data_IF_086701464472
#
_entry.id   IF_086701464472
#
_cell.length_a   1.000
_cell.length_b   1.000
_cell.length_c   1.000
_cell.angle_alpha   90.00
_cell.angle_beta   90.00
_cell.angle_gamma   90.00
#
_symmetry.space_group_name_H-M   'P 1'
#
loop_
_entity.id
_entity.type
_entity.pdbx_description
1 polymer ?
#
# COMPACT_ATOMS: atom_id res chain seq x y z
N UNK A 1 2.30 5.12 -12.50
CA UNK A 1 2.88 6.35 -12.81
C UNK A 1 4.70 6.34 -13.23
N UNK A 2 5.32 5.54 -12.23
CA UNK A 2 6.68 5.64 -13.31
C UNK A 2 6.50 4.83 -14.44
N UNK A 3 5.42 4.11 -14.51
CA UNK A 3 6.31 3.14 -16.63
C UNK A 3 5.59 3.88 -17.12
N UNK A 4 4.74 4.95 -16.87
CA UNK A 4 4.76 6.19 -18.17
C UNK A 4 6.24 7.20 -18.53
N UNK A 5 6.20 7.45 -16.89
CA UNK A 5 7.44 8.53 -16.93
C UNK A 5 8.90 7.76 -17.52
N UNK A 6 8.71 6.12 -17.29
CA UNK A 6 10.20 5.79 -18.37
C UNK A 6 9.72 5.49 -19.34
N UNK A 7 8.53 5.38 -20.19
CA UNK A 7 8.57 5.17 -21.26
C UNK A 7 8.63 6.26 -22.64
N UNK A 8 8.28 7.17 -21.63
CA UNK A 8 8.84 9.04 -22.19
C UNK A 8 10.17 8.72 -23.00
N UNK A 9 11.35 8.01 -21.95
CA UNK A 9 12.55 8.39 -22.00
C UNK A 9 12.91 7.52 -23.14
N UNK A 10 13.47 7.41 -24.24
CA UNK A 10 14.16 6.63 -24.89
C UNK A 10 15.58 5.78 -24.46
N UNK A 11 15.57 5.74 -23.08
CA UNK A 11 16.93 5.53 -22.63
C UNK A 11 16.62 4.07 -21.93
N UNK A 12 17.95 3.38 -22.24
CA UNK A 12 17.58 1.57 -21.74
C UNK A 12 18.25 1.67 -20.30
N UNK A 13 17.45 0.80 -19.76
CA UNK A 13 17.30 0.45 -18.38
C UNK A 13 18.32 -0.61 -17.98
N UNK A 14 18.89 -1.04 -17.04
CA UNK A 14 19.45 -2.12 -16.32
C UNK A 14 19.10 -2.77 -15.26
N UNK A 15 17.92 -2.92 -14.95
CA UNK A 15 16.68 -3.10 -13.74
C UNK A 15 15.46 -3.68 -14.62
N UNK A 16 14.86 -5.14 -14.15
CA UNK A 16 13.51 -5.46 -14.94
C UNK A 16 12.54 -4.47 -14.20
N UNK A 17 12.64 -3.96 -13.17
CA UNK A 17 12.28 -3.48 -12.66
C UNK A 17 12.40 -2.16 -11.82
N UNK A 18 12.18 -0.58 -12.39
CA UNK A 18 12.06 0.66 -12.03
C UNK A 18 11.99 0.61 -10.44
N UNK A 19 12.74 -0.05 -10.14
CA UNK A 19 12.41 -0.12 -8.17
C UNK A 19 11.31 0.75 -7.32
N UNK A 20 10.83 0.17 -6.79
CA UNK A 20 9.66 0.99 -6.49
C UNK A 20 10.03 1.92 -5.79
N UNK A 21 9.69 3.13 -6.09
CA UNK A 21 9.87 4.76 -5.58
C UNK A 21 8.54 4.34 -4.43
N UNK A 22 9.05 4.45 -2.80
CA UNK A 22 8.28 4.08 -2.04
C UNK A 22 6.53 4.71 -2.39
N UNK A 23 6.39 3.33 -3.01
CA UNK A 23 4.67 4.48 -2.76
C UNK A 23 4.05 5.31 -1.74
N UNK A 24 3.86 5.99 -2.25
CA UNK A 24 2.96 7.39 -1.52
C UNK A 24 1.39 5.76 -0.50
N UNK A 25 1.37 5.27 0.17
CA UNK A 25 0.67 4.55 0.88
C UNK A 25 0.07 5.56 1.16
N UNK A 26 -1.27 5.47 0.78
CA UNK A 26 -2.75 6.57 1.55
C UNK A 26 -1.90 6.73 2.44
N UNK A 27 -1.53 8.13 2.07
CA UNK A 27 -0.64 9.53 3.15
C UNK A 27 -2.17 10.06 3.22
N UNK A 28 -2.68 10.29 4.67
CA UNK A 28 -3.68 11.12 5.18
C UNK A 28 -3.45 12.65 4.65
N UNK A 29 -2.54 12.70 4.47
CA UNK A 29 -1.77 14.45 3.73
C UNK A 29 -2.12 13.68 2.73
N UNK A 30 -2.13 12.98 1.40
CA UNK A 30 -1.74 12.72 0.13
C UNK A 30 -2.76 12.58 0.03
N UNK A 31 -3.84 12.25 0.55
CA UNK A 31 -5.86 12.39 0.38
C UNK A 31 -5.75 13.85 0.99
N UNK A 32 -5.67 14.66 2.01
CA UNK A 32 -6.14 15.76 1.92
C UNK A 32 -5.30 16.59 0.06
N UNK A 33 -4.32 16.42 -0.16
CA UNK A 33 -3.31 17.09 -1.49
C UNK A 33 -4.00 16.87 -2.67
N UNK A 34 -4.64 15.60 -2.91
CA UNK A 34 -5.33 15.12 -3.91
C UNK A 34 -6.67 15.28 -4.09
N UNK A 35 -7.87 15.75 -2.39
CA UNK A 35 -8.74 16.41 -2.36
C UNK A 35 -9.09 17.98 -3.24
N UNK A 36 -7.86 18.40 -3.50
CA UNK A 36 -8.02 19.25 -4.41
C UNK A 36 -8.04 21.10 -3.26
N UNK A 37 -8.78 22.40 -3.37
CA UNK A 37 -9.26 23.21 -2.82
C UNK A 37 -9.68 22.27 -1.24
N UNK A 38 -10.64 21.76 -1.61
CA UNK A 38 -11.35 21.14 0.28
C UNK A 38 -10.15 20.46 0.83
N UNK A 39 -9.19 19.60 0.57
CA UNK A 39 -8.19 19.22 1.62
C UNK A 39 -6.73 20.17 1.82
N UNK A 40 -6.80 21.65 0.63
CA UNK A 40 -5.62 22.42 1.07
C UNK A 40 -6.34 23.36 2.71
N UNK A 41 -7.78 23.04 2.79
CA UNK A 41 -8.48 23.95 3.47
C UNK A 41 -8.03 23.61 4.52
N UNK A 42 -8.75 22.13 4.77
CA UNK A 42 -8.75 20.94 6.14
C UNK A 42 -7.57 20.78 6.50
N UNK A 43 -6.40 21.01 5.81
CA UNK A 43 -4.97 21.08 6.04
C UNK A 43 -4.31 22.20 6.27
N UNK A 44 -4.78 23.23 6.14
CA UNK A 44 -4.85 24.78 6.81
C UNK A 44 -5.85 24.81 8.00
N UNK A 45 -6.81 24.40 7.69
CA UNK A 45 -7.53 24.58 9.27
C UNK A 45 -7.05 23.54 10.24
N UNK A 46 -6.32 22.30 10.01
CA UNK A 46 -5.89 21.52 11.19
C UNK A 46 -4.44 22.30 11.76
N UNK A 47 -3.28 22.82 10.80
CA UNK A 47 -2.43 23.26 11.16
C UNK A 47 -2.69 25.12 11.99
N UNK A 48 -3.98 25.11 11.76
CA UNK A 48 -3.75 26.64 12.65
C UNK A 48 -4.87 26.22 13.92
N UNK A 49 -5.58 24.80 13.66
CA UNK A 49 -5.98 24.19 14.87
C UNK A 49 -4.91 23.96 16.13
N UNK A 50 -4.14 22.86 15.58
CA UNK A 50 -2.77 22.60 16.29
C UNK A 50 -2.14 23.66 16.90
N UNK A 51 -1.55 24.73 15.92
CA UNK A 51 -0.88 25.73 16.30
C UNK A 51 -1.79 27.62 16.65
N UNK A 52 -2.27 28.06 15.99
CA UNK A 52 -3.25 28.93 16.38
C UNK A 52 -3.75 28.72 17.55
N UNK A 53 -4.53 27.61 17.64
CA UNK A 53 -5.73 27.51 19.20
C UNK A 53 -4.05 27.26 20.22
N UNK A 54 -3.11 26.72 20.19
CA UNK A 54 -2.56 26.31 20.98
C UNK A 54 -1.85 27.56 21.52
N UNK A 55 -1.57 28.46 20.66
CA UNK A 55 -0.52 29.79 21.00
C UNK A 55 -1.28 30.61 21.84
N UNK A 56 -3.04 30.93 21.19
CA UNK A 56 -4.04 31.47 21.99
C UNK A 56 -4.03 30.96 23.08
N UNK A 57 -3.95 30.06 23.69
CA UNK A 57 -4.21 29.00 24.77
C UNK A 57 -3.33 29.16 25.96
N UNK A 58 -1.90 28.91 25.73
CA UNK A 58 -0.57 28.81 26.25
C UNK A 58 -0.86 30.64 27.16
N UNK A 59 -1.22 31.76 25.75
CA UNK A 59 -1.57 33.06 26.64
C UNK A 59 -2.62 33.26 27.51
N UNK A 60 -3.46 32.45 27.22
CA UNK A 60 -5.04 32.11 28.22
C UNK A 60 -4.83 31.44 29.37
N UNK A 61 -3.50 31.07 29.72
CA UNK A 61 -3.10 29.83 30.66
C UNK A 61 -3.79 30.14 31.88
N UNK A 62 -4.28 29.78 33.24
CA UNK A 62 -4.24 30.04 34.57
C UNK A 62 -3.50 29.58 35.84
N UNK A 63 -2.43 28.83 34.84
CA UNK A 63 -1.22 27.96 35.92
C UNK A 63 0.16 27.24 35.53
N UNK A 64 0.78 27.29 35.88
CA UNK A 64 2.03 26.71 35.77
C UNK A 64 1.37 25.33 35.17
N UNK A 65 0.90 24.63 35.73
CA UNK A 65 0.63 23.13 35.14
C UNK A 65 -0.40 23.19 33.79
N UNK A 66 -1.07 23.99 34.09
CA UNK A 66 -1.82 23.75 32.70
C UNK A 66 -0.91 24.51 31.30
N UNK A 67 -0.08 25.19 31.55
CA UNK A 67 1.02 26.06 30.35
C UNK A 67 1.78 24.73 30.29
N UNK A 68 2.51 23.75 30.96
CA UNK A 68 3.43 22.74 31.33
C UNK A 68 2.57 21.56 30.59
N UNK A 69 1.44 21.65 30.66
CA UNK A 69 0.89 20.29 29.99
C UNK A 69 0.31 20.60 28.35
N UNK A 70 0.09 22.06 27.94
CA UNK A 70 -0.02 22.41 26.56
C UNK A 70 1.36 22.17 26.18
N UNK A 71 2.09 23.03 26.32
CA UNK A 71 3.87 22.47 26.03
C UNK A 71 4.32 21.09 25.59
N UNK A 72 3.70 20.30 26.76
CA UNK A 72 3.87 18.74 26.48
C UNK A 72 3.53 18.18 25.38
N UNK A 73 2.41 18.08 25.34
CA UNK A 73 1.24 17.89 23.92
C UNK A 73 1.51 18.74 22.48
N UNK A 74 1.90 19.66 22.82
CA UNK A 74 2.71 20.91 21.53
C UNK A 74 3.93 20.11 21.15
N UNK A 75 5.15 19.58 22.02
CA UNK A 75 6.33 19.10 21.71
C UNK A 75 6.19 17.68 21.29
N UNK A 76 5.15 16.72 21.52
CA UNK A 76 4.45 15.64 21.29
C UNK A 76 4.26 15.71 19.93
N UNK A 77 3.17 16.65 19.54
CA UNK A 77 2.65 17.39 17.97
C UNK A 77 4.02 17.77 16.99
N UNK A 78 5.11 18.55 17.42
CA UNK A 78 5.79 18.86 16.76
C UNK A 78 7.15 17.73 16.45
N UNK A 79 6.88 16.79 17.26
CA UNK A 79 8.12 15.48 17.35
C UNK A 79 7.20 14.75 16.50
N UNK A 80 5.87 14.68 16.24
CA UNK A 80 4.87 13.77 15.34
C UNK A 80 5.88 14.49 14.21
N UNK A 81 4.82 15.69 13.82
CA UNK A 81 5.26 16.40 12.75
C UNK A 81 6.63 16.53 12.38
N UNK A 82 7.29 16.32 12.90
CA UNK A 82 9.05 16.54 12.34
C UNK A 82 9.64 14.88 12.48
N UNK A 83 8.86 14.19 12.96
CA UNK A 83 9.34 12.53 12.40
C UNK A 83 8.37 12.61 11.21
N UNK A 84 7.02 12.80 10.93
CA UNK A 84 6.65 12.42 10.03
C UNK A 84 7.33 13.58 8.43
N UNK A 85 8.15 14.49 8.83
CA UNK A 85 8.60 15.04 7.75
C UNK A 85 10.10 14.92 7.10
N UNK A 86 10.44 14.38 8.24
CA UNK A 86 12.22 13.23 8.16
C UNK A 86 11.82 12.42 7.51
N UNK A 87 10.94 11.34 8.16
CA UNK A 87 10.95 10.07 8.22
C UNK A 87 9.84 9.46 6.69
N UNK A 88 9.23 10.05 6.28
CA UNK A 88 7.88 9.61 5.77
C UNK A 88 7.14 8.94 6.14
N UNK A 89 7.41 8.61 7.37
CA UNK A 89 5.74 7.22 7.69
C UNK A 89 5.17 7.91 7.96
N UNK A 90 3.81 8.77 8.06
CA UNK A 90 2.31 8.80 7.98
C UNK A 90 1.64 7.67 7.02
N UNK A 91 2.38 6.35 6.89
CA UNK A 91 2.39 5.18 6.30
C UNK A 91 2.03 4.43 7.69
N UNK A 92 2.64 5.21 8.77
CA UNK A 92 2.17 3.94 10.23
C UNK A 92 0.71 5.00 10.71
N UNK A 93 -0.35 4.16 11.21
CA UNK A 93 -1.50 4.57 11.87
C UNK A 93 -0.98 4.69 13.18
N UNK A 94 0.47 4.77 13.92
CA UNK A 94 0.51 4.86 15.38
C UNK A 94 1.16 6.49 15.27
N UNK A 95 1.32 7.11 15.08
CA UNK A 95 1.90 8.68 14.35
C UNK A 95 0.38 9.05 14.79
N UNK A 96 -0.52 8.65 13.77
CA UNK A 96 -1.97 9.61 13.39
C UNK A 96 -2.67 9.41 14.80
N UNK A 97 -2.47 8.19 14.85
CA UNK A 97 -3.29 8.38 16.70
C UNK A 97 -2.73 8.61 17.45
N UNK A 98 -1.70 8.77 18.03
CA UNK A 98 -1.24 9.75 19.08
C UNK A 98 -1.31 11.52 18.68
N UNK A 99 -1.11 11.38 16.91
CA UNK A 99 -1.35 13.13 17.16
C UNK A 99 -3.08 13.19 17.68
N UNK A 100 -4.09 12.70 17.10
CA UNK A 100 -5.48 12.19 17.61
C UNK A 100 -5.87 12.90 19.50
N UNK A 101 -4.85 11.76 19.82
CA UNK A 101 -4.90 11.97 21.31
C UNK A 101 -4.23 13.47 22.18
N UNK A 102 -2.82 13.75 20.93
CA UNK A 102 -2.65 14.75 21.39
C UNK A 102 -3.52 16.15 21.24
N UNK A 103 -4.21 16.11 20.08
CA UNK A 103 -5.25 17.22 19.62
C UNK A 103 -6.52 17.08 20.70
N UNK A 104 -6.83 16.09 21.14
CA UNK A 104 -7.93 15.88 21.92
C UNK A 104 -7.54 16.31 23.18
N UNK A 105 -6.32 16.38 23.79
CA UNK A 105 -5.88 16.83 25.14
C UNK A 105 -6.09 18.41 25.19
N UNK A 106 -5.71 18.72 23.83
CA UNK A 106 -5.50 20.38 23.73
C UNK A 106 -7.05 20.92 23.60
N UNK A 107 -7.91 19.58 23.11
CA UNK A 107 -9.69 20.51 23.16
C UNK A 107 -9.91 20.19 24.46
N UNK A 108 -9.66 19.58 24.94
CA UNK A 108 -10.36 19.17 26.39
C UNK A 108 -10.07 20.17 27.35
N UNK A 109 -8.75 20.93 27.42
CA UNK A 109 -7.64 22.12 28.05
C UNK A 109 -8.71 23.33 27.71
N UNK A 110 -9.04 23.69 26.26
CA UNK A 110 -9.55 24.59 25.74
C UNK A 110 -10.92 25.08 26.28
N UNK A 111 -12.42 23.81 26.94
CA UNK A 111 -13.53 24.04 27.22
C UNK A 111 -13.33 24.48 28.55
N UNK A 112 -12.21 24.16 29.83
CA UNK A 112 -12.47 24.47 31.12
C UNK A 112 -12.32 26.13 31.72
N UNK A 113 -12.31 27.02 30.67
CA UNK A 113 -11.55 28.02 31.23
C UNK A 113 -12.57 29.72 31.35
N UNK A 114 -14.22 29.36 31.18
CA UNK A 114 -15.05 30.46 31.52
C UNK A 114 -16.29 29.94 31.32
N UNK A 115 -17.15 30.33 32.06
CA UNK A 115 -18.40 29.77 31.88
C UNK A 115 -19.24 29.42 30.45
N UNK A 116 -19.13 28.09 30.14
CA UNK A 116 -19.43 27.54 29.06
C UNK A 116 -20.60 27.88 28.49
N UNK A 117 -21.21 28.94 27.93
CA UNK A 117 -22.15 28.68 27.31
C UNK A 117 -22.43 27.52 26.35
N UNK A 118 -23.71 26.81 27.64
CA UNK A 118 -23.87 25.44 27.18
C UNK A 118 -23.78 25.04 25.65
N UNK A 119 -22.93 24.78 25.26
CA UNK A 119 -22.32 24.30 23.74
C UNK A 119 -23.22 22.81 24.08
N UNK A 120 -23.92 22.54 22.89
CA UNK A 120 -24.90 21.67 22.78
C UNK A 120 -24.08 20.20 23.67
N UNK A 121 -24.48 19.34 24.54
CA UNK A 121 -23.95 18.20 25.08
C UNK A 121 -23.87 17.51 24.10
N UNK A 122 -25.05 17.36 22.66
CA UNK A 122 -25.28 16.48 22.06
C UNK A 122 -23.56 16.77 21.06
N UNK A 123 -23.22 18.15 20.67
CA UNK A 123 -22.02 18.02 19.66
C UNK A 123 -20.54 16.99 20.55
N UNK A 124 -20.27 17.29 22.04
CA UNK A 124 -19.31 16.29 23.08
C UNK A 124 -19.88 15.32 22.98
N UNK A 125 -20.88 14.68 23.02
CA UNK A 125 -21.57 13.34 22.47
C UNK A 125 -21.32 12.59 21.75
N UNK A 126 -21.57 13.24 20.79
CA UNK A 126 -21.31 13.30 19.13
C UNK A 126 -20.16 12.52 18.79
N UNK A 127 -19.18 13.19 19.02
CA UNK A 127 -17.37 13.31 18.98
C UNK A 127 -16.67 12.15 19.68
N UNK A 128 -17.33 11.14 20.84
CA UNK A 128 -17.09 9.82 21.05
C UNK A 128 -17.12 8.93 20.17
N UNK A 129 -18.81 8.80 19.82
CA UNK A 129 -18.84 7.35 19.23
C UNK A 129 -18.54 7.50 17.48
N UNK A 130 -18.22 8.73 17.32
CA UNK A 130 -17.40 9.25 16.08
C UNK A 130 -15.50 8.87 16.28
N UNK A 131 -15.15 8.84 17.35
CA UNK A 131 -14.11 8.55 17.84
C UNK A 131 -13.91 6.91 18.24
N UNK A 132 -14.74 6.46 18.69
CA UNK A 132 -14.80 4.86 18.78
C UNK A 132 -15.07 4.21 17.37
N UNK A 133 -15.77 5.02 17.01
CA UNK A 133 -15.90 4.52 15.17
C UNK A 133 -14.74 4.01 14.10
N UNK A 134 -14.03 5.36 14.66
CA UNK A 134 -12.80 5.36 13.75
C UNK A 134 -11.54 4.43 14.34
N UNK A 135 -11.96 4.14 15.53
CA UNK A 135 -11.07 3.48 16.43
C UNK A 135 -11.39 1.43 16.37
N UNK A 136 -12.60 1.53 15.89
CA UNK A 136 -13.30 0.43 15.54
C UNK A 136 -12.88 0.08 14.04
N UNK A 137 -12.96 0.88 13.25
CA UNK A 137 -12.67 0.93 11.73
C UNK A 137 -10.98 0.74 11.24
N UNK A 138 -10.12 1.09 12.28
CA UNK A 138 -9.21 0.97 12.42
C UNK A 138 -8.61 -0.21 12.72
N UNK A 139 -9.04 -1.03 13.71
CA UNK A 139 -8.88 -2.12 13.86
C UNK A 139 -9.28 -2.92 13.15
N UNK A 140 -10.20 -2.75 12.57
CA UNK A 140 -10.94 -3.99 11.38
C UNK A 140 -9.57 -3.81 10.54
N UNK A 141 -9.21 -2.91 10.02
CA UNK A 141 -8.18 -2.92 9.00
C UNK A 141 -6.75 -3.13 9.41
N UNK A 142 -6.33 -3.65 10.34
CA UNK A 142 -5.23 -3.61 11.23
C UNK A 142 -5.48 -5.42 11.19
N UNK A 143 -6.78 -5.70 11.36
CA UNK A 143 -6.61 -7.26 11.90
C UNK A 143 -6.76 -8.20 10.58
N UNK A 144 -7.16 -7.41 9.20
CA UNK A 144 -6.82 -7.90 7.88
C UNK A 144 -5.60 -7.54 7.16
N UNK A 145 -4.70 -6.29 7.81
CA UNK A 145 -3.59 -5.95 7.40
C UNK A 145 -3.02 -7.48 7.87
N UNK A 146 -2.95 -7.66 9.03
CA UNK A 146 -2.43 -8.78 9.99
C UNK A 146 -2.37 -10.42 9.44
N UNK A 147 -3.50 -10.56 8.76
CA UNK A 147 -3.99 -11.77 7.89
C UNK A 147 -3.16 -11.38 6.95
N UNK A 148 -3.39 -10.83 5.99
CA UNK A 148 -2.32 -11.22 4.69
C UNK A 148 -0.81 -10.92 5.02
N UNK A 149 -0.22 -10.29 5.92
CA UNK A 149 1.22 -10.41 5.88
C UNK A 149 1.38 -11.19 7.04
N UNK A 150 0.59 -12.29 7.53
CA UNK A 150 0.54 -13.82 8.07
C UNK A 150 0.16 -14.69 7.09
N UNK A 151 -0.49 -14.59 6.06
CA UNK A 151 -0.91 -15.44 5.25
C UNK A 151 0.51 -15.44 4.23
N UNK A 152 1.02 -14.46 3.53
CA UNK A 152 2.05 -14.36 3.27
C UNK A 152 3.19 -14.37 3.74
N UNK A 153 3.93 -14.28 4.73
CA UNK A 153 4.94 -14.50 5.42
C UNK A 153 4.83 -16.37 5.76
N UNK A 154 4.08 -16.93 6.01
CA UNK A 154 3.46 -18.12 6.31
C UNK A 154 3.82 -18.81 4.68
N UNK A 155 3.27 -18.47 3.63
CA UNK A 155 3.82 -18.43 2.06
C UNK A 155 5.08 -18.67 1.69
N UNK A 156 5.49 -17.94 2.30
CA UNK A 156 6.86 -17.47 2.07
C UNK A 156 8.02 -18.25 2.73
N UNK A 157 7.43 -18.88 4.17
CA UNK A 157 8.52 -20.16 4.51
C UNK A 157 8.02 -21.29 4.49
N UNK A 158 6.56 -21.54 3.23
CA UNK A 158 6.18 -22.64 3.03
C UNK A 158 7.34 -23.13 1.98
N UNK A 159 7.26 -22.05 1.13
CA UNK A 159 8.04 -21.93 -0.10
C UNK A 159 9.49 -22.98 0.39
N UNK A 160 9.94 -22.39 1.23
CA UNK A 160 11.80 -22.44 1.72
C UNK A 160 11.65 -23.91 2.37
N UNK A 161 10.47 -24.63 2.42
CA UNK A 161 10.49 -25.73 3.42
C UNK A 161 10.85 -26.99 2.28
N UNK A 162 11.92 -27.85 2.99
CA UNK A 162 12.57 -29.05 2.05
C UNK A 162 11.47 -30.43 2.00
N UNK A 163 10.74 -30.36 3.19
CA UNK A 163 9.52 -31.69 3.08
C UNK A 163 8.05 -31.24 2.63
N UNK A 164 8.18 -32.35 1.99
CA UNK A 164 6.78 -31.58 1.20
C UNK A 164 5.54 -32.09 1.95
N UNK A 165 5.55 -32.26 3.07
CA UNK A 165 4.15 -33.18 3.78
C UNK A 165 3.98 -31.36 4.90
N UNK A 166 4.76 -30.77 5.34
CA UNK A 166 4.95 -29.64 6.27
C UNK A 166 4.67 -28.31 5.40
N UNK A 167 5.29 -28.65 4.06
CA UNK A 167 5.11 -27.42 2.93
C UNK A 167 4.05 -27.43 2.52
N UNK A 168 2.75 -28.55 2.17
CA UNK A 168 1.21 -28.70 1.97
C UNK A 168 1.09 -27.83 3.35
N UNK A 169 0.93 -28.55 4.16
CA UNK A 169 0.38 -28.52 5.44
C UNK A 169 0.34 -26.78 5.55
N UNK A 170 1.40 -25.53 5.63
CA UNK A 170 1.39 -24.29 5.82
C UNK A 170 1.05 -23.61 4.21
N UNK A 171 0.77 -24.13 3.59
CA UNK A 171 0.40 -23.83 2.27
C UNK A 171 -0.77 -24.00 2.08
N UNK A 172 -1.45 -24.65 2.93
CA UNK A 172 -3.18 -24.84 3.05
C UNK A 172 -3.23 -23.78 4.51
N UNK A 173 -2.80 -23.54 5.22
CA UNK A 173 -3.33 -22.56 6.21
C UNK A 173 -3.11 -21.26 5.76
N UNK A 174 -2.23 -21.70 4.42
CA UNK A 174 -1.78 -19.15 4.34
C UNK A 174 -3.07 -19.72 3.16
N UNK A 175 -3.55 -20.39 2.56
CA UNK A 175 -4.76 -20.52 1.57
C UNK A 175 -6.13 -20.44 2.74
N UNK A 176 -6.35 -21.00 3.59
CA UNK A 176 -7.20 -20.55 4.67
C UNK A 176 -7.25 -19.22 5.29
N UNK A 177 -6.19 -18.38 6.01
CA UNK A 177 -6.25 -17.05 6.17
C UNK A 177 -6.54 -16.36 5.21
N UNK A 178 -5.85 -16.67 3.52
CA UNK A 178 -6.07 -15.47 2.69
C UNK A 178 -7.18 -15.36 1.79
N UNK A 179 -7.99 -16.78 2.22
CA UNK A 179 -9.80 -16.85 1.71
C UNK A 179 -10.78 -16.13 2.88
N UNK A 180 -10.40 -16.57 4.06
CA UNK A 180 -10.87 -16.10 5.36
C UNK A 180 -11.10 -14.32 5.43
N UNK A 181 -10.50 -13.65 4.63
CA UNK A 181 -10.16 -12.13 4.53
C UNK A 181 -11.88 -11.80 3.83
N UNK A 182 -12.54 -11.66 4.84
CA UNK A 182 -13.93 -10.94 4.37
C UNK A 182 -13.96 -9.90 4.60
N UNK A 183 -14.27 -8.55 3.99
CA UNK A 183 -14.61 -7.22 4.33
C UNK A 183 -13.27 -6.29 3.95
N UNK A 184 -13.81 -4.90 4.07
CA UNK A 184 -13.57 -3.97 3.02
C UNK A 184 -12.60 -3.08 2.81
N UNK A 185 -11.70 -3.61 2.93
CA UNK A 185 -10.00 -2.98 2.40
C UNK A 185 -10.59 -2.60 1.16
N UNK A 186 -10.17 -2.12 -0.15
CA UNK A 186 -9.98 -2.11 -1.55
C UNK A 186 -9.22 -3.46 -1.80
N UNK A 187 -10.39 -4.26 -2.21
CA UNK A 187 -9.83 -5.86 -2.54
C UNK A 187 -8.16 -5.28 -3.23
N UNK A 188 -7.18 -5.89 -2.03
CA UNK A 188 -5.83 -5.70 -2.47
C UNK A 188 -5.42 -6.83 -3.59
N UNK A 189 -5.54 -6.21 -4.58
CA UNK A 189 -4.68 -7.46 -5.50
C UNK A 189 -3.76 -8.36 -5.43
N UNK A 190 -2.64 -7.63 -4.60
CA UNK A 190 -1.77 -8.50 -3.72
C UNK A 190 -2.49 -9.73 -2.72
N UNK A 191 -3.58 -9.69 -1.93
CA UNK A 191 -4.12 -11.01 -1.53
C UNK A 191 -4.24 -11.56 -2.66
N UNK A 192 -4.96 -11.85 -3.75
CA UNK A 192 -5.17 -12.86 -5.03
C UNK A 192 -3.70 -12.97 -5.51
N UNK A 193 -2.69 -11.72 -5.50
CA UNK A 193 -1.04 -12.32 -6.46
C UNK A 193 -0.34 -13.56 -5.32
N UNK A 194 -1.02 -13.05 -4.12
CA UNK A 194 -0.18 -13.80 -3.37
C UNK A 194 -1.23 -15.43 -2.84
N UNK A 195 -2.38 -15.78 -3.29
CA UNK A 195 -3.35 -16.82 -3.16
C UNK A 195 -3.06 -17.66 -4.14
N UNK A 196 -2.55 -16.93 -5.69
CA UNK A 196 -2.25 -17.32 -6.90
C UNK A 196 -0.80 -18.46 -6.95
N UNK A 197 -0.24 -17.68 -5.92
CA UNK A 197 1.09 -18.42 -5.79
C UNK A 197 0.83 -20.03 -4.61
N UNK A 198 0.41 -19.40 -3.96
CA UNK A 198 0.00 -20.59 -2.83
C UNK A 198 -0.73 -21.92 -3.63
N UNK A 199 -1.76 -21.25 -4.36
CA UNK A 199 -2.46 -22.44 -5.18
C UNK A 199 -1.59 -23.21 -6.09
N UNK A 200 -0.65 -22.44 -6.59
CA UNK A 200 0.56 -23.17 -7.62
C UNK A 200 1.29 -23.93 -6.48
N UNK A 201 2.03 -23.86 -5.57
CA UNK A 201 2.28 -24.25 -4.71
C UNK A 201 1.64 -25.55 -4.26
N UNK A 202 0.50 -25.67 -4.40
CA UNK A 202 -0.47 -26.79 -3.87
C UNK A 202 -0.57 -27.54 -4.93
N UNK A 203 -0.21 -27.37 -6.07
CA UNK A 203 -0.40 -28.04 -7.40
C UNK A 203 -1.45 -27.83 -7.64
N UNK A 204 -1.96 -26.67 -7.67
CA UNK A 204 -4.29 -26.42 -8.15
C UNK A 204 -3.82 -25.06 -9.10
N UNK A 205 -3.59 -25.42 -10.47
CA UNK A 205 -3.32 -24.31 -11.15
C UNK A 205 -4.74 -23.98 -11.78
N UNK A 206 -5.97 -24.62 -11.57
CA UNK A 206 -7.21 -23.83 -11.92
C UNK A 206 -7.71 -23.11 -11.00
N UNK A 207 -7.20 -23.15 -9.49
CA UNK A 207 -7.53 -21.89 -8.09
C UNK A 207 -6.69 -20.99 -8.06
N UNK A 208 -5.35 -21.32 -9.12
CA UNK A 208 -4.48 -20.48 -9.08
C UNK A 208 -4.94 -19.39 -10.17
N UNK A 209 -5.58 -19.90 -11.28
CA UNK A 209 -6.08 -19.27 -12.66
C UNK A 209 -6.87 -18.01 -11.89
N UNK A 210 -8.03 -18.85 -11.76
CA UNK A 210 -9.48 -17.71 -10.91
C UNK A 210 -8.93 -16.82 -9.94
N UNK A 211 -7.66 -17.40 -8.93
CA UNK A 211 -7.12 -16.21 -8.40
C UNK A 211 -6.65 -15.21 -8.92
N UNK A 212 -6.01 -15.39 -9.83
CA UNK A 212 -4.87 -14.48 -11.45
C UNK A 212 -6.37 -14.09 -11.84
N UNK A 213 -7.13 -14.18 -12.26
CA UNK A 213 -8.23 -13.30 -12.55
C UNK A 213 -9.05 -12.37 -12.09
N UNK A 214 -9.01 -12.86 -10.88
CA UNK A 214 -9.70 -11.76 -9.65
C UNK A 214 -8.60 -10.53 -9.63
N UNK A 215 -7.39 -11.01 -9.37
CA UNK A 215 -5.99 -10.05 -9.22
C UNK A 215 -6.00 -9.09 -10.56
N UNK A 216 -6.83 -9.26 -11.48
CA UNK A 216 -6.39 -8.50 -12.88
C UNK A 216 -7.79 -7.59 -12.90
N UNK A 217 -8.97 -7.58 -12.40
CA UNK A 217 -9.67 -6.65 -12.11
C UNK A 217 -9.41 -5.40 -11.69
N UNK A 218 -8.25 -5.29 -10.62
CA UNK A 218 -7.31 -4.41 -10.17
C UNK A 218 -6.66 -3.55 -11.35
N UNK A 219 -5.48 -3.21 -10.82
CA UNK A 219 -4.97 -2.69 -11.43
C UNK A 219 -3.73 -3.63 -12.15
N UNK A 220 -3.63 -2.99 -13.51
CA UNK A 220 -2.75 -4.08 -14.07
C UNK A 220 -1.18 -3.59 -13.76
N UNK A 221 -0.19 -4.29 -13.52
CA UNK A 221 1.14 -3.41 -12.81
C UNK A 221 2.33 -4.79 -13.12
N UNK A 222 3.51 -4.96 -12.79
CA UNK A 222 4.49 -5.33 -13.08
C UNK A 222 4.22 -6.95 -12.28
N UNK A 223 3.97 -6.75 -10.74
CA UNK A 223 3.85 -7.88 -9.81
C UNK A 223 2.31 -9.14 -10.38
N UNK A 224 1.69 -8.04 -11.42
CA UNK A 224 0.51 -9.26 -11.65
C UNK A 224 0.75 -9.84 -12.80
N UNK A 225 1.81 -9.24 -13.49
CA UNK A 225 2.71 -9.99 -15.06
C UNK A 225 3.81 -11.02 -14.57
N UNK A 226 4.36 -10.71 -13.81
CA UNK A 226 5.07 -11.62 -12.91
C UNK A 226 4.22 -12.58 -12.16
N UNK A 227 3.50 -12.56 -11.91
CA UNK A 227 2.70 -13.60 -11.56
C UNK A 227 2.01 -14.18 -12.66
N UNK A 228 1.25 -14.13 -13.82
CA UNK A 228 1.23 -14.91 -14.87
C UNK A 228 2.00 -15.48 -15.80
N UNK A 229 3.72 -14.44 -15.58
CA UNK A 229 4.70 -15.70 -16.17
C UNK A 229 5.02 -16.99 -15.08
N UNK A 230 5.03 -16.51 -13.82
CA UNK A 230 5.16 -18.03 -12.65
C UNK A 230 4.05 -18.94 -13.35
N UNK A 231 2.87 -18.24 -13.19
CA UNK A 231 1.36 -19.51 -13.56
C UNK A 231 1.71 -20.30 -15.39
N UNK A 232 2.48 -19.36 -16.22
CA UNK A 232 2.44 -19.60 -17.63
C UNK A 232 3.91 -20.88 -17.35
N UNK A 233 4.59 -20.25 -16.71
CA UNK A 233 5.88 -21.39 -16.68
C UNK A 233 5.55 -22.74 -15.95
N UNK A 234 4.46 -22.74 -14.73
CA UNK A 234 3.91 -23.70 -13.75
C UNK A 234 3.37 -24.90 -15.06
N UNK A 235 2.62 -24.26 -15.64
CA UNK A 235 1.41 -24.85 -16.95
C UNK A 235 2.22 -25.28 -17.87
N UNK A 236 3.59 -24.74 -18.28
CA UNK A 236 4.66 -24.88 -19.53
C UNK A 236 3.66 -24.13 -20.87
N UNK A 237 3.53 -22.89 -20.42
CA UNK A 237 2.63 -22.51 -21.80
C UNK A 237 3.42 -21.71 -22.11
N UNK A 238 4.13 -21.50 -23.23
CA UNK A 238 4.99 -20.55 -23.67
C UNK A 238 3.88 -19.30 -24.25
N UNK A 239 2.77 -19.71 -24.71
CA UNK A 239 2.01 -18.50 -24.94
C UNK A 239 1.18 -17.57 -23.78
N UNK A 240 0.83 -18.32 -23.04
CA UNK A 240 0.73 -17.18 -21.27
C UNK A 240 1.99 -16.70 -20.59
N UNK A 241 2.85 -17.43 -20.72
CA UNK A 241 4.61 -16.60 -20.42
C UNK A 241 4.77 -15.46 -21.21
N UNK A 242 4.51 -15.75 -22.77
CA UNK A 242 4.70 -14.55 -23.87
C UNK A 242 3.94 -13.51 -23.37
N UNK A 243 2.17 -13.61 -23.53
CA UNK A 243 1.13 -13.17 -22.96
C UNK A 243 1.99 -11.59 -21.64
N UNK A 244 2.03 -12.76 -20.72
CA UNK A 244 2.66 -11.36 -19.13
C UNK A 244 3.85 -11.07 -20.21
N UNK A 245 5.16 -11.21 -20.77
CA UNK A 245 6.27 -10.92 -20.57
C UNK A 245 5.82 -9.69 -21.56
N UNK A 246 4.68 -9.91 -22.52
CA UNK A 246 4.24 -8.19 -23.27
C UNK A 246 3.48 -7.72 -22.61
N UNK A 247 3.23 -8.29 -21.60
CA UNK A 247 2.68 -7.44 -20.47
C UNK A 247 3.68 -6.23 -19.59
N UNK A 248 4.83 -7.04 -19.09
CA UNK A 248 5.89 -6.37 -18.56
C UNK A 248 6.59 -5.10 -19.31
N UNK A 249 6.66 -5.83 -21.01
CA UNK A 249 7.21 -4.17 -21.67
C UNK A 249 6.62 -3.32 -21.92
N UNK A 250 4.61 -3.46 -21.71
CA UNK A 250 4.15 -1.77 -21.90
C UNK A 250 4.59 -1.13 -20.39
N UNK A 251 5.26 -1.85 -18.73
CA UNK A 251 5.30 -1.04 -18.40
C UNK A 251 6.94 -0.44 -18.05
N UNK A 252 8.04 -1.42 -18.49
CA UNK A 252 9.35 -1.19 -18.97
C UNK A 252 9.29 -1.82 -19.94
N UNK A 253 9.31 -0.63 -21.26
CA UNK A 253 9.96 -0.59 -22.61
C UNK A 253 11.13 -0.79 -23.07
N UNK A 254 12.09 -0.21 -22.49
CA UNK A 254 13.48 0.08 -22.69
C UNK A 254 14.81 -1.27 -22.13
N UNK A 255 13.78 -2.05 -21.12
CA UNK A 255 14.58 -3.39 -20.78
C UNK A 255 14.75 -4.63 -21.50
N UNK A 256 16.31 -4.36 -22.01
CA UNK A 256 16.24 -5.79 -22.95
C UNK A 256 16.06 -7.00 -22.51
N UNK A 257 16.52 -7.40 -21.31
CA UNK A 257 15.87 -8.76 -20.47
C UNK A 257 14.50 -8.97 -20.96
N UNK A 258 13.67 -8.23 -21.37
CA UNK A 258 12.10 -8.41 -21.38
C UNK A 258 11.80 -8.68 -22.92
N UNK A 259 12.45 -8.14 -23.74
CA UNK A 259 12.27 -8.21 -25.25
C UNK A 259 13.95 -9.36 -25.82
N UNK A 260 14.58 -9.64 -24.84
CA UNK A 260 15.14 -10.65 -25.23
C UNK A 260 14.32 -12.26 -24.96
N UNK A 261 13.83 -12.02 -23.38
CA UNK A 261 12.99 -13.38 -23.19
C UNK A 261 11.62 -13.36 -24.05
N UNK A 262 10.79 -12.28 -24.68
CA UNK A 262 10.42 -11.78 -25.59
C UNK A 262 10.84 -12.88 -26.98
N UNK A 263 11.42 -12.23 -27.73
CA UNK A 263 11.88 -13.21 -28.87
C UNK A 263 12.41 -14.90 -28.74
N UNK A 264 12.92 -15.35 -27.53
CA UNK A 264 13.25 -16.68 -27.54
C UNK A 264 11.37 -17.49 -27.46
N UNK A 265 10.60 -16.54 -26.79
CA UNK A 265 9.26 -17.35 -26.77
C UNK A 265 8.57 -17.00 -28.27
N UNK A 266 8.67 -15.93 -28.95
CA UNK A 266 8.61 -15.92 -30.35
C UNK A 266 8.92 -17.27 -31.34
N UNK A 267 9.98 -17.43 -30.94
CA UNK A 267 10.64 -18.34 -31.53
C UNK A 267 10.34 -19.85 -31.47
N UNK A 268 9.59 -19.77 -29.82
CA UNK A 268 9.53 -21.44 -29.43
C UNK A 268 8.02 -21.20 -30.30
N UNK A 269 7.03 -20.35 -30.20
CA UNK A 269 5.54 -20.38 -30.76
C UNK A 269 5.80 -20.51 -32.50
N UNK A 270 6.86 -20.34 -33.28
CA UNK A 270 6.67 -20.77 -34.46
C UNK A 270 7.12 -18.95 -35.45
N UNK A 271 6.89 -17.72 -34.56
CA UNK A 271 6.94 -16.68 -35.26
C UNK A 271 8.29 -15.83 -35.19
N UNK A 272 8.90 -16.25 -36.27
CA UNK A 272 10.44 -15.56 -36.78
C UNK A 272 10.78 -14.07 -37.20
N UNK A 273 9.21 -13.68 -37.20
CA UNK A 273 9.36 -12.37 -37.55
C UNK A 273 9.38 -11.19 -36.44
N UNK A 274 8.35 -11.78 -35.29
CA UNK A 274 8.06 -11.20 -33.93
C UNK A 274 9.80 -11.83 -33.69
N UNK A 275 10.03 -12.92 -33.31
CA UNK A 275 11.12 -13.02 -32.69
C UNK A 275 12.49 -12.27 -33.25
N UNK A 276 12.53 -11.99 -34.42
CA UNK A 276 13.30 -10.71 -35.00
C UNK A 276 13.16 -9.25 -34.26
N UNK A 277 11.97 -9.02 -34.69
CA UNK A 277 12.06 -7.84 -34.50
C UNK A 277 12.46 -7.28 -32.94
N UNK A 278 11.77 -8.24 -31.92
CA UNK A 278 12.06 -8.49 -30.14
C UNK A 278 13.64 -8.68 -30.17
N UNK A 279 14.22 -9.72 -30.82
CA UNK A 279 15.79 -9.44 -30.62
C UNK A 279 16.24 -8.09 -31.02
N UNK A 280 16.12 -7.33 -31.78
CA UNK A 280 16.45 -6.04 -32.37
C UNK A 280 16.19 -4.86 -31.16
N UNK A 281 15.11 -4.87 -30.89
CA UNK A 281 14.81 -4.28 -29.71
C UNK A 281 15.65 -4.37 -28.39
N UNK A 282 15.97 -5.81 -27.89
CA UNK A 282 17.17 -6.73 -27.20
C UNK A 282 18.42 -5.77 -27.26
N UNK A 283 18.83 -5.91 -28.67
CA UNK A 283 20.35 -5.07 -29.00
C UNK A 283 20.24 -3.49 -28.85
N UNK A 284 18.83 -3.14 -28.97
CA UNK A 284 18.75 -1.41 -29.02
C UNK A 284 18.75 -0.90 -27.56
N UNK A 285 18.28 -1.50 -26.44
CA UNK A 285 17.97 -1.38 -25.29
C UNK A 285 19.17 -2.11 -24.20
N UNK A 286 20.55 -2.62 -24.74
CA UNK A 286 21.38 -3.35 -24.09
C UNK A 286 21.85 -2.36 -23.41
N UNK A 287 22.18 -1.98 -22.03
CA UNK A 287 23.11 -1.40 -21.13
C UNK A 287 24.29 -1.92 -20.90
#
# INVERSE_FOLDING_TARGET
YQGALYSSTDKPHDRPTVGQVPQVHSDPLQVLAESGPLGSIAFLWLGFAAFGMGLVRVSRSRSPDETGLIWALWTGLGLIAFHSAVDFPLRQPQPALLAVFFLSGLSVLAIGGKKAKRESPVLRYAMVPLGLLFVILGTIGLRDQVALKTGFETSLAAMRLPQVDLREERLNRATEILEGIQYPLPETQDRWLYLSRVRLGLNDPDGALAALEEARKYRHNLALYQAWREYGQAIRSPKVVLDSVLGMIRYNPNWAGYHQEAAELWKLLGNETQAEHQAELAKKFKV
#
